data_IF_387232263357
#
_entry.id   IF_387232263357
#
_cell.length_a   1.000
_cell.length_b   1.000
_cell.length_c   1.000
_cell.angle_alpha   90.00
_cell.angle_beta   90.00
_cell.angle_gamma   90.00
#
_symmetry.space_group_name_H-M   'P 1'
#
loop_
_entity.id
_entity.type
_entity.pdbx_description
1 polymer ?
#
# COMPACT_ATOMS: atom_id res chain seq x y z
N UNK A 1 17.84 8.95 3.73
CA UNK A 1 16.57 8.73 4.62
C UNK A 1 16.14 8.54 5.52
N UNK A 2 16.95 8.29 6.51
CA UNK A 2 16.87 8.12 7.93
C UNK A 2 17.06 9.62 8.63
N UNK A 3 18.32 10.45 8.30
CA UNK A 3 17.96 11.76 8.56
C UNK A 3 17.28 13.05 8.85
N UNK A 4 16.44 12.69 7.54
CA UNK A 4 15.22 13.59 7.33
C UNK A 4 13.97 14.01 8.74
N UNK A 5 13.31 13.20 9.46
CA UNK A 5 12.96 12.92 10.29
C UNK A 5 13.23 13.53 11.46
N UNK A 6 14.52 13.37 11.94
CA UNK A 6 15.37 13.78 13.27
C UNK A 6 14.14 15.01 14.03
N UNK A 7 13.96 15.73 13.46
CA UNK A 7 13.37 16.98 13.73
C UNK A 7 12.11 17.72 13.80
N UNK A 8 10.67 16.19 13.73
CA UNK A 8 9.56 16.11 14.38
C UNK A 8 9.29 15.94 15.45
N UNK A 9 8.35 16.26 16.21
CA UNK A 9 8.31 16.09 17.17
C UNK A 9 7.02 14.60 17.02
N UNK A 10 7.35 13.57 17.66
CA UNK A 10 6.36 12.47 17.42
C UNK A 10 6.08 12.21 18.80
N UNK A 11 4.91 11.26 18.78
CA UNK A 11 4.41 10.19 19.72
C UNK A 11 4.95 8.74 19.61
N UNK A 12 5.26 8.06 20.31
CA UNK A 12 5.04 6.43 20.16
C UNK A 12 3.90 6.09 20.74
N UNK A 13 3.41 4.90 19.38
CA UNK A 13 2.17 4.40 19.59
C UNK A 13 3.03 3.08 20.66
N UNK A 14 1.69 3.04 21.79
CA UNK A 14 1.97 1.66 22.82
C UNK A 14 1.13 0.41 22.26
N UNK A 15 1.97 -0.78 22.06
CA UNK A 15 0.89 -1.87 21.45
C UNK A 15 0.62 -2.45 23.15
N UNK A 16 -0.68 -2.71 23.26
CA UNK A 16 -1.16 -3.51 23.70
C UNK A 16 -2.20 -4.53 23.58
N UNK A 17 -1.68 -6.09 23.67
CA UNK A 17 -2.33 -6.85 22.90
C UNK A 17 -3.49 -7.11 24.02
N UNK A 18 -4.65 -7.05 23.80
CA UNK A 18 -6.24 -7.43 24.07
C UNK A 18 -5.73 -9.17 24.49
N UNK A 19 -6.84 -9.47 25.24
CA UNK A 19 -7.61 -10.83 25.34
C UNK A 19 -7.74 -11.39 24.84
N UNK A 20 -7.34 -12.46 24.35
CA UNK A 20 -7.80 -13.73 23.38
C UNK A 20 -9.10 -14.11 23.50
N UNK A 21 -9.98 -13.81 22.14
CA UNK A 21 -11.30 -14.47 21.99
C UNK A 21 -10.98 -15.83 21.24
N UNK A 22 -11.18 -17.16 22.39
CA UNK A 22 -11.26 -18.47 22.30
C UNK A 22 -12.35 -19.46 21.34
N UNK A 23 -12.71 -18.48 20.59
CA UNK A 23 -13.51 -19.06 19.68
C UNK A 23 -13.14 -18.72 17.88
N UNK A 24 -13.43 -19.97 17.34
CA UNK A 24 -13.07 -19.83 15.71
C UNK A 24 -13.31 -18.28 15.21
N UNK A 25 -12.49 -17.51 14.50
CA UNK A 25 -12.35 -16.26 13.91
C UNK A 25 -13.45 -15.77 12.72
N UNK A 26 -13.70 -16.75 12.28
CA UNK A 26 -15.31 -16.57 11.34
C UNK A 26 -16.47 -16.89 11.71
N UNK A 27 -16.10 -16.55 13.04
CA UNK A 27 -18.42 -17.37 13.27
C UNK A 27 -18.14 -15.64 13.94
N UNK A 28 -19.56 -15.17 13.59
CA UNK A 28 -20.74 -13.92 13.68
C UNK A 28 -20.11 -13.59 15.21
N UNK A 29 -20.29 -14.12 15.96
CA UNK A 29 -20.42 -13.85 17.61
C UNK A 29 -19.00 -13.56 18.25
N UNK A 30 -17.87 -14.35 17.09
CA UNK A 30 -16.77 -14.01 17.76
C UNK A 30 -16.27 -12.61 17.33
N UNK A 31 -16.55 -12.27 15.71
CA UNK A 31 -16.44 -10.55 15.12
C UNK A 31 -16.88 -9.81 15.93
N UNK A 32 -18.11 -9.98 16.36
CA UNK A 32 -19.31 -8.62 17.23
C UNK A 32 -18.55 -8.99 18.44
N UNK A 33 -18.07 -9.68 19.17
CA UNK A 33 -17.48 -9.90 20.62
C UNK A 33 -15.97 -8.40 20.61
N UNK A 34 -15.17 -9.00 18.89
CA UNK A 34 -14.69 -8.56 18.94
C UNK A 34 -14.59 -6.88 18.94
N UNK A 35 -15.66 -6.60 18.30
CA UNK A 35 -16.19 -5.36 17.74
C UNK A 35 -16.48 -4.63 19.16
N UNK A 36 -17.39 -5.50 19.64
CA UNK A 36 -17.77 -4.36 21.14
C UNK A 36 -16.71 -4.45 21.97
N UNK A 37 -15.56 -5.27 22.12
CA UNK A 37 -14.62 -4.83 22.99
C UNK A 37 -13.37 -4.59 22.77
N UNK A 38 -13.25 -4.07 21.12
CA UNK A 38 -12.56 -2.62 21.07
C UNK A 38 -13.31 -1.67 20.96
N UNK A 39 -14.16 -1.16 20.52
CA UNK A 39 -15.29 -0.08 21.21
C UNK A 39 -15.19 0.32 22.62
N UNK A 40 -15.65 -0.45 23.34
CA UNK A 40 -15.94 -0.63 25.16
C UNK A 40 -13.97 -0.08 25.17
N UNK A 41 -13.36 -0.82 24.72
CA UNK A 41 -11.67 -0.57 25.20
C UNK A 41 -11.56 1.04 24.75
N UNK A 42 -11.83 1.31 23.79
CA UNK A 42 -11.34 2.70 22.91
C UNK A 42 -12.31 3.65 23.57
N UNK A 43 -13.30 3.95 24.16
CA UNK A 43 -13.99 4.36 24.95
C UNK A 43 -13.93 4.89 26.23
N UNK A 44 -13.50 3.59 26.98
CA UNK A 44 -13.53 3.58 28.41
C UNK A 44 -12.18 3.71 28.75
N UNK A 45 -11.29 3.58 28.08
CA UNK A 45 -9.95 3.71 28.41
C UNK A 45 -8.78 4.93 28.20
N UNK A 46 -9.69 5.23 26.89
CA UNK A 46 -8.79 5.64 25.54
C UNK A 46 -8.96 7.57 25.11
N UNK A 47 -10.26 8.05 25.79
CA UNK A 47 -11.13 9.21 25.37
C UNK A 47 -10.72 9.16 23.94
N UNK A 48 -11.23 7.77 23.12
CA UNK A 48 -11.24 8.23 21.58
C UNK A 48 -12.50 8.55 21.15
N UNK A 49 -12.91 9.18 20.26
CA UNK A 49 -14.43 8.85 19.66
C UNK A 49 -14.42 8.08 18.83
N UNK A 50 -13.61 7.37 17.98
CA UNK A 50 -13.21 6.87 16.81
C UNK A 50 -12.65 5.27 17.22
N UNK A 51 -12.81 4.11 16.95
CA UNK A 51 -12.11 3.17 17.15
C UNK A 51 -12.45 2.65 15.41
N UNK A 52 -10.65 1.99 15.06
CA UNK A 52 -10.53 1.31 14.23
C UNK A 52 -10.72 0.46 14.23
N UNK A 53 -11.02 -0.55 13.42
CA UNK A 53 -10.38 -2.18 13.66
C UNK A 53 -10.22 -2.51 12.05
N UNK A 54 -9.08 -3.34 12.00
CA UNK A 54 -8.55 -3.83 10.68
C UNK A 54 -8.48 -5.18 10.67
N UNK A 55 -9.07 -6.04 9.49
CA UNK A 55 -9.62 -7.01 9.15
C UNK A 55 -9.04 -7.60 7.82
N UNK A 56 -8.61 -8.81 7.97
CA UNK A 56 -8.43 -9.19 6.72
C UNK A 56 -9.74 -9.28 5.57
N UNK A 57 -9.31 -9.72 4.85
CA UNK A 57 -10.73 -9.03 3.23
C UNK A 57 -12.04 -10.48 3.99
N UNK A 58 -12.08 -11.35 4.08
CA UNK A 58 -12.90 -12.28 4.68
C UNK A 58 -13.82 -11.48 5.98
N UNK A 59 -13.16 -11.17 7.12
CA UNK A 59 -13.37 -10.84 8.20
C UNK A 59 -14.15 -9.19 8.25
N UNK A 60 -13.18 -8.24 7.03
CA UNK A 60 -13.54 -7.06 6.97
C UNK A 60 -14.94 -7.02 6.46
N UNK A 61 -15.52 -8.14 5.50
CA UNK A 61 -16.75 -8.08 5.22
C UNK A 61 -17.98 -8.01 6.09
N UNK A 62 -17.64 -9.40 6.96
CA UNK A 62 -18.53 -9.77 7.81
C UNK A 62 -19.02 -8.37 8.83
N UNK A 63 -17.20 -7.76 9.70
CA UNK A 63 -17.57 -6.81 10.40
C UNK A 63 -18.06 -5.62 9.61
N UNK A 64 -17.87 -5.06 8.45
CA UNK A 64 -18.33 -4.45 7.69
C UNK A 64 -20.54 -4.31 7.64
N UNK A 65 -20.70 -5.55 7.34
CA UNK A 65 -22.05 -6.54 7.56
C UNK A 65 -22.37 -5.80 9.24
N UNK A 66 -22.14 -6.55 10.19
CA UNK A 66 -22.39 -6.00 11.30
C UNK A 66 -22.62 -4.33 11.77
N UNK A 67 -21.84 -3.68 11.02
CA UNK A 67 -21.98 -2.52 11.67
C UNK A 67 -23.09 -1.68 10.78
N UNK A 68 -23.06 -2.43 9.47
CA UNK A 68 -24.55 -1.91 8.87
C UNK A 68 -25.89 -2.05 9.33
N UNK A 69 -25.73 -2.71 10.37
CA UNK A 69 -27.10 -3.54 11.09
C UNK A 69 -27.20 -3.00 12.04
N UNK A 70 -26.14 -1.74 12.96
CA UNK A 70 -26.41 -0.85 14.16
C UNK A 70 -27.74 -0.23 13.92
N UNK A 71 -28.22 -0.41 15.25
CA UNK A 71 -29.32 0.75 15.21
C UNK A 71 -28.70 2.02 15.81
N UNK A 72 -29.07 3.26 15.18
CA UNK A 72 -28.28 4.14 15.71
C UNK A 72 -29.17 4.81 16.98
N UNK A 73 -30.56 4.13 17.46
CA UNK A 73 -31.43 4.56 18.80
C UNK A 73 -31.14 3.66 19.51
N UNK A 74 -30.57 2.31 19.73
CA UNK A 74 -29.77 0.94 20.82
C UNK A 74 -28.70 0.57 20.43
N UNK A 75 -27.75 1.67 20.69
CA UNK A 75 -26.25 1.30 20.35
C UNK A 75 -25.69 1.21 21.50
N UNK A 76 -26.21 0.30 22.31
CA UNK A 76 -25.08 0.44 23.79
C UNK A 76 -23.60 0.40 23.90
N UNK A 77 -23.22 -0.54 22.66
CA UNK A 77 -21.61 -0.61 23.34
C UNK A 77 -20.93 0.49 22.04
N UNK A 78 -21.54 1.46 21.91
CA UNK A 78 -20.94 2.14 20.96
C UNK A 78 -20.11 1.93 19.28
N UNK A 79 -20.91 0.85 18.71
CA UNK A 79 -20.52 0.45 17.58
C UNK A 79 -20.87 1.50 15.86
N UNK A 80 -21.57 2.60 16.31
CA UNK A 80 -21.10 3.48 15.21
C UNK A 80 -20.19 4.13 15.34
N UNK A 81 -19.20 3.73 16.44
CA UNK A 81 -18.43 4.61 16.33
C UNK A 81 -16.78 4.01 16.01
N UNK A 82 -17.29 2.78 15.37
CA UNK A 82 -16.48 1.60 14.82
C UNK A 82 -15.88 2.09 13.66
N UNK A 83 -15.00 1.57 12.84
CA UNK A 83 -14.49 1.84 11.66
C UNK A 83 -14.18 0.77 10.89
N UNK A 84 -14.31 -0.27 10.52
CA UNK A 84 -13.60 -1.18 9.98
C UNK A 84 -12.48 -1.21 9.17
N UNK A 85 -11.40 -1.34 8.81
CA UNK A 85 -10.27 -0.97 7.70
C UNK A 85 -10.35 -2.58 7.06
N UNK A 86 -9.73 -2.31 5.71
CA UNK A 86 -9.20 -3.53 5.04
C UNK A 86 -7.70 -3.87 4.78
N UNK A 87 -7.38 -4.70 5.54
CA UNK A 87 -6.18 -4.80 5.97
C UNK A 87 -5.11 -4.67 4.88
N UNK A 88 -4.03 -3.51 4.62
CA UNK A 88 -3.43 -3.20 3.67
C UNK A 88 -2.33 -4.73 3.36
N UNK A 89 -1.76 -5.23 4.76
CA UNK A 89 -1.15 -6.17 4.15
C UNK A 89 -1.63 -7.54 3.12
N UNK A 90 -2.43 -7.77 3.67
CA UNK A 90 -3.43 -8.46 2.90
C UNK A 90 -4.05 -8.38 1.32
N UNK A 91 -4.26 -6.73 1.51
CA UNK A 91 -4.68 -6.19 0.25
C UNK A 91 -3.90 -6.05 -0.68
N UNK A 92 -2.11 -5.52 -0.45
CA UNK A 92 -0.66 -5.74 -0.98
C UNK A 92 -0.49 -6.82 -1.66
N UNK A 93 -0.34 -8.02 -0.63
CA UNK A 93 -0.19 -9.42 -0.98
C UNK A 93 -1.83 -10.05 -2.04
N UNK A 94 -2.59 -9.60 -2.41
CA UNK A 94 -3.77 -10.39 -3.18
C UNK A 94 -3.52 -9.17 -4.49
N UNK A 95 -2.65 -7.79 -4.15
CA UNK A 95 -2.43 -6.99 -5.58
C UNK A 95 -1.24 -7.30 -6.27
N UNK A 96 -0.35 -8.30 -5.88
CA UNK A 96 0.89 -9.02 -5.72
C UNK A 96 0.10 -10.29 -6.96
N UNK A 97 -0.41 -11.12 -6.44
CA UNK A 97 -0.75 -11.64 -7.18
C UNK A 97 -1.79 -11.86 -8.36
N UNK A 98 -2.54 -10.24 -7.99
CA UNK A 98 -2.86 -10.10 -9.49
C UNK A 98 -2.28 -9.69 -10.42
N UNK A 99 -0.61 -8.92 -9.92
CA UNK A 99 0.00 -8.54 -10.90
C UNK A 99 0.65 -9.95 -11.92
N UNK A 100 0.97 -10.99 -10.60
CA UNK A 100 1.23 -12.32 -11.44
C UNK A 100 0.29 -13.08 -12.19
N UNK A 101 -0.87 -13.15 -12.13
CA UNK A 101 -2.01 -13.21 -12.83
C UNK A 101 -2.18 -12.54 -14.03
N UNK A 102 -2.08 -11.57 -14.22
CA UNK A 102 -1.47 -10.36 -15.34
C UNK A 102 -0.53 -10.56 -16.05
N UNK A 103 0.13 -11.24 -15.48
CA UNK A 103 1.63 -11.34 -16.44
C UNK A 103 1.89 -13.01 -16.62
N UNK A 104 0.75 -13.64 -16.19
CA UNK A 104 1.18 -15.16 -16.62
C UNK A 104 1.47 -15.38 -18.24
N UNK A 105 2.48 -16.11 -18.30
CA UNK A 105 3.06 -16.46 -19.45
C UNK A 105 3.83 -15.50 -20.12
N UNK A 106 4.34 -14.29 -19.52
CA UNK A 106 4.85 -12.77 -19.90
C UNK A 106 6.71 -13.46 -19.63
N UNK A 107 7.39 -14.59 -19.21
CA UNK A 107 8.42 -14.06 -18.55
C UNK A 107 9.18 -13.99 -17.73
N UNK A 108 8.20 -13.73 -16.88
CA UNK A 108 8.43 -12.67 -15.39
C UNK A 108 8.57 -13.68 -14.67
N UNK A 109 7.51 -14.64 -13.93
CA UNK A 109 8.10 -15.96 -13.37
C UNK A 109 9.78 -16.21 -13.76
N UNK A 110 9.92 -16.16 -15.33
CA UNK A 110 11.25 -16.76 -15.91
C UNK A 110 12.57 -15.88 -14.74
N UNK A 111 12.06 -14.49 -15.00
CA UNK A 111 13.04 -13.34 -14.43
C UNK A 111 13.24 -14.06 -13.27
N UNK A 112 12.03 -14.26 -12.16
CA UNK A 112 12.47 -14.66 -10.88
C UNK A 112 12.99 -15.61 -10.46
N UNK A 113 13.09 -16.64 -11.43
CA UNK A 113 13.48 -17.61 -11.22
C UNK A 113 14.73 -17.42 -11.21
N UNK A 114 15.27 -16.33 -12.25
CA UNK A 114 17.36 -16.40 -11.88
C UNK A 114 17.70 -15.64 -10.71
N UNK A 115 17.06 -15.47 -9.74
CA UNK A 115 17.33 -14.53 -8.60
C UNK A 115 16.50 -16.09 -7.31
N UNK A 116 15.55 -16.92 -7.60
CA UNK A 116 15.28 -17.33 -6.63
C UNK A 116 14.73 -19.08 -7.32
N UNK A 117 14.86 -20.25 -6.83
CA UNK A 117 14.57 -21.67 -7.05
C UNK A 117 13.10 -21.86 -7.69
N UNK A 118 12.70 -22.58 -8.58
CA UNK A 118 11.57 -22.71 -8.65
C UNK A 118 10.29 -22.40 -7.80
N UNK A 119 10.22 -23.70 -7.21
CA UNK A 119 9.17 -23.17 -6.16
C UNK A 119 9.35 -22.11 -4.90
N UNK A 120 10.11 -21.20 -5.00
CA UNK A 120 9.96 -20.33 -4.52
C UNK A 120 10.11 -18.85 -5.61
N UNK A 121 10.17 -18.39 -6.65
CA UNK A 121 9.93 -18.12 -7.43
C UNK A 121 8.45 -18.21 -8.10
N UNK A 122 7.84 -19.12 -7.60
CA UNK A 122 6.42 -19.47 -7.83
C UNK A 122 5.66 -19.09 -6.89
N UNK A 123 6.06 -18.66 -5.44
CA UNK A 123 5.27 -18.35 -4.25
C UNK A 123 5.46 -16.99 -4.36
N UNK A 124 6.53 -16.32 -4.91
CA UNK A 124 6.61 -15.12 -5.07
C UNK A 124 5.83 -14.84 -6.00
N UNK A 125 5.62 -15.17 -7.67
CA UNK A 125 4.91 -14.43 -8.64
C UNK A 125 3.51 -14.57 -7.92
N UNK A 126 2.87 -15.23 -7.11
CA UNK A 126 1.33 -15.65 -6.89
C UNK A 126 1.00 -14.84 -5.46
N UNK A 127 2.28 -13.99 -5.28
CA UNK A 127 1.98 -13.05 -3.81
C UNK A 127 2.25 -13.62 -2.57
N UNK A 128 1.95 -15.12 -2.40
CA UNK A 128 1.80 -15.42 -1.23
C UNK A 128 3.60 -15.55 -0.39
N UNK A 129 4.44 -15.37 -1.13
CA UNK A 129 5.81 -15.01 -0.10
C UNK A 129 6.08 -13.61 -0.48
N UNK A 130 5.37 -12.72 0.21
CA UNK A 130 5.49 -11.46 0.22
C UNK A 130 6.36 -10.78 0.06
N UNK A 131 7.67 -10.88 1.27
CA UNK A 131 9.01 -10.67 1.07
C UNK A 131 9.45 -11.12 -0.18
N UNK A 132 9.79 -12.40 -0.47
CA UNK A 132 10.36 -12.44 -1.68
C UNK A 132 9.57 -12.01 -3.17
N UNK A 133 8.15 -11.59 -3.23
CA UNK A 133 7.50 -11.17 -3.96
C UNK A 133 7.75 -9.87 -3.97
N UNK A 134 7.92 -9.29 -3.45
CA UNK A 134 8.31 -7.29 -3.32
C UNK A 134 10.02 -7.55 -3.34
N UNK A 135 10.76 -8.43 -3.41
CA UNK A 135 12.18 -8.53 -3.50
C UNK A 135 12.30 -8.89 -4.84
N UNK A 136 11.32 -9.60 -5.61
CA UNK A 136 11.45 -9.75 -7.20
C UNK A 136 11.19 -9.04 -8.08
N UNK A 137 10.40 -8.72 -7.51
CA UNK A 137 9.57 -7.36 -8.62
C UNK A 137 10.36 -6.15 -8.56
N UNK A 138 11.09 -5.73 -7.56
CA UNK A 138 11.89 -4.56 -7.65
C UNK A 138 12.94 -4.72 -8.20
N UNK A 139 13.51 -5.72 -8.42
CA UNK A 139 14.61 -6.44 -8.92
C UNK A 139 14.76 -6.04 -10.59
N UNK A 140 13.50 -6.97 -10.95
CA UNK A 140 12.63 -7.09 -12.09
C UNK A 140 12.87 -5.13 -12.63
N UNK A 141 11.86 -4.41 -11.80
CA UNK A 141 11.78 -3.39 -11.87
C UNK A 141 13.31 -2.59 -12.55
N UNK A 142 14.47 -2.86 -11.48
CA UNK A 142 15.21 -2.17 -11.63
C UNK A 142 15.94 -2.34 -13.05
N UNK A 143 15.83 -3.68 -13.47
CA UNK A 143 16.67 -4.27 -14.55
C UNK A 143 15.98 -3.45 -15.45
N UNK A 144 14.77 -3.44 -15.95
CA UNK A 144 13.80 -2.54 -16.93
C UNK A 144 14.60 -1.29 -16.61
N UNK A 145 14.77 -0.52 -15.71
CA UNK A 145 14.76 0.74 -15.88
C UNK A 145 16.16 1.20 -16.32
N UNK A 146 17.17 -0.18 -16.13
CA UNK A 146 18.68 -0.05 -16.52
C UNK A 146 18.47 -0.40 -18.24
N UNK A 147 17.89 -1.17 -18.79
CA UNK A 147 17.34 -1.44 -20.09
C UNK A 147 17.07 -0.16 -20.48
N UNK A 148 16.07 0.46 -20.22
CA UNK A 148 15.03 1.78 -20.78
C UNK A 148 16.34 2.96 -20.64
N UNK A 149 17.28 3.50 -19.30
CA UNK A 149 17.85 4.13 -19.65
C UNK A 149 19.17 4.03 -20.53
N UNK A 150 19.28 2.43 -20.53
CA UNK A 150 20.69 2.43 -21.62
C UNK A 150 20.14 3.26 -23.37
N UNK A 151 18.85 2.90 -23.31
CA UNK A 151 18.01 2.69 -24.82
C UNK A 151 18.07 4.75 -24.89
N UNK A 152 18.24 5.28 -23.45
CA UNK A 152 18.05 6.96 -23.87
C UNK A 152 18.86 7.70 -23.75
N UNK A 153 18.76 8.55 -24.65
CA UNK A 153 19.87 9.62 -25.20
C UNK A 153 20.26 10.85 -24.43
N UNK A 154 21.08 10.29 -23.18
CA UNK A 154 21.58 11.31 -22.50
C UNK A 154 23.01 12.12 -22.88
N UNK A 155 23.07 13.36 -22.79
CA UNK A 155 24.41 13.91 -22.64
C UNK A 155 25.52 13.60 -21.97
N UNK A 156 26.55 13.63 -21.88
CA UNK A 156 27.76 13.25 -21.26
C UNK A 156 27.46 13.69 -20.36
N UNK A 157 27.12 15.30 -20.08
CA UNK A 157 26.77 15.96 -18.72
C UNK A 157 25.70 15.60 -17.80
N UNK A 158 24.73 15.06 -18.59
CA UNK A 158 23.70 14.30 -17.93
C UNK A 158 24.09 13.18 -17.41
N UNK A 159 24.64 12.73 -18.39
CA UNK A 159 25.42 10.79 -17.23
C UNK A 159 26.01 11.22 -15.89
N UNK A 160 26.92 12.13 -16.18
CA UNK A 160 27.75 12.90 -15.05
C UNK A 160 27.10 13.17 -13.77
N UNK A 161 26.06 13.62 -14.25
CA UNK A 161 25.24 14.20 -13.30
C UNK A 161 24.12 12.88 -12.49
N UNK A 162 23.79 11.84 -13.22
CA UNK A 162 23.29 11.68 -12.76
C UNK A 162 24.20 10.32 -12.13
N UNK A 163 24.84 9.46 -12.56
CA UNK A 163 25.96 8.99 -12.06
C UNK A 163 26.06 9.66 -10.39
N UNK A 164 26.73 10.85 -10.35
CA UNK A 164 26.72 11.75 -9.37
C UNK A 164 25.92 11.60 -8.08
N UNK A 165 23.96 11.57 -8.97
CA UNK A 165 23.39 11.49 -7.97
C UNK A 165 22.94 10.26 -7.12
N UNK A 166 23.12 9.12 -8.14
CA UNK A 166 23.34 7.92 -7.66
C UNK A 166 24.21 7.44 -6.54
N UNK A 167 25.25 7.74 -6.80
CA UNK A 167 26.73 7.87 -5.67
C UNK A 167 26.08 8.52 -4.35
N UNK A 168 25.39 9.98 -4.57
CA UNK A 168 24.99 10.41 -3.38
C UNK A 168 23.61 9.81 -2.79
N UNK A 169 22.70 9.11 -3.42
CA UNK A 169 21.97 8.35 -3.22
C UNK A 169 22.18 7.11 -2.29
N UNK A 170 23.33 6.15 -2.28
CA UNK A 170 23.84 5.28 -1.90
C UNK A 170 24.38 5.79 -0.54
N UNK A 171 25.19 6.76 -0.67
CA UNK A 171 25.50 7.42 0.48
C UNK A 171 24.47 7.91 1.65
N UNK A 172 22.92 8.10 0.89
CA UNK A 172 22.21 8.95 2.33
C UNK A 172 22.08 10.17 2.31
N UNK A 173 22.88 11.05 1.41
CA UNK A 173 22.56 12.41 1.50
C UNK A 173 21.52 13.07 0.15
N UNK A 174 20.67 13.12 0.62
CA UNK A 174 19.31 12.80 -0.28
C UNK A 174 18.68 14.21 -0.45
N UNK A 175 19.02 15.40 0.11
CA UNK A 175 18.28 16.85 0.50
C UNK A 175 18.01 17.60 -0.59
N UNK A 176 19.19 17.88 -1.47
CA UNK A 176 18.85 18.98 -2.38
C UNK A 176 19.14 18.53 -4.40
N UNK A 177 19.54 17.32 -4.51
CA UNK A 177 19.92 16.90 -5.75
C UNK A 177 18.46 16.69 -6.71
N UNK A 178 17.12 16.05 -5.80
CA UNK A 178 16.26 16.44 -6.79
C UNK A 178 15.49 17.57 -7.39
N UNK A 179 15.86 18.47 -6.81
CA UNK A 179 15.33 20.38 -7.11
C UNK A 179 16.77 20.52 -8.57
N UNK A 180 17.45 19.67 -8.75
CA UNK A 180 18.69 20.23 -9.55
C UNK A 180 17.88 19.79 -11.09
N UNK A 181 18.17 20.66 -11.81
CA UNK A 181 17.43 21.27 -13.55
C UNK A 181 17.77 20.09 -14.25
N UNK A 182 18.80 19.50 -14.31
CA UNK A 182 19.39 18.64 -15.01
C UNK A 182 19.01 17.09 -14.21
N UNK A 183 18.52 16.71 -13.31
CA UNK A 183 18.11 16.10 -13.00
C UNK A 183 16.42 15.48 -12.99
N UNK A 184 15.42 17.12 -12.62
CA UNK A 184 14.07 17.25 -13.71
C UNK A 184 13.86 17.02 -14.96
N UNK A 185 15.68 17.41 -15.85
CA UNK A 185 15.29 16.88 -17.03
C UNK A 185 15.12 15.36 -17.73
N UNK A 186 16.46 14.96 -17.04
CA UNK A 186 16.45 13.60 -16.96
C UNK A 186 15.23 12.73 -16.92
N UNK A 187 14.38 13.14 -15.97
CA UNK A 187 12.96 12.77 -15.74
C UNK A 187 12.10 12.84 -16.14
N UNK A 188 11.88 13.84 -17.00
CA UNK A 188 11.34 14.36 -17.96
C UNK A 188 11.38 13.23 -19.02
N UNK A 189 12.73 13.22 -19.62
CA UNK A 189 13.07 12.50 -20.87
C UNK A 189 13.25 11.09 -20.48
N UNK A 190 12.92 10.38 -19.21
CA UNK A 190 13.04 8.97 -18.93
C UNK A 190 11.32 8.77 -19.09
N UNK A 191 10.44 9.88 -18.74
CA UNK A 191 8.82 9.73 -18.95
C UNK A 191 8.77 9.55 -20.40
N UNK A 192 9.05 10.33 -21.13
CA UNK A 192 8.83 10.98 -22.61
C UNK A 192 9.31 9.22 -22.94
N UNK A 193 10.40 9.12 -22.70
CA UNK A 193 11.25 7.47 -23.19
C UNK A 193 10.12 6.53 -22.58
N UNK A 194 9.66 6.37 -21.78
CA UNK A 194 8.98 5.24 -21.44
C UNK A 194 7.06 4.94 -22.20
N UNK A 195 6.43 6.50 -22.20
CA UNK A 195 5.54 6.68 -23.44
C UNK A 195 5.74 6.48 -25.38
N UNK A 196 7.20 6.33 -25.73
CA UNK A 196 7.42 6.12 -26.53
C UNK A 196 7.54 4.80 -26.87
N UNK A 197 8.39 4.02 -26.15
CA UNK A 197 8.53 2.51 -26.03
C UNK A 197 7.25 1.85 -25.79
N UNK A 198 6.32 2.39 -24.61
CA UNK A 198 4.51 1.65 -24.85
C UNK A 198 4.26 1.82 -26.24
N UNK A 199 4.33 2.46 -27.07
CA UNK A 199 3.69 2.22 -28.24
C UNK A 199 4.62 1.52 -29.74
N UNK A 200 5.88 0.69 -28.95
CA UNK A 200 6.38 -0.24 -29.91
C UNK A 200 5.51 -1.22 -30.03
N UNK A 201 4.50 -1.59 -29.74
CA UNK A 201 3.84 -3.08 -29.69
C UNK A 201 3.39 -3.34 -28.28
N UNK A 202 2.40 -4.59 -28.58
CA UNK A 202 2.19 -4.88 -27.29
C UNK A 202 2.47 -5.81 -26.48
N UNK A 203 4.09 -6.86 -26.57
CA UNK A 203 4.80 -6.13 -26.03
C UNK A 203 5.39 -5.74 -24.87
N UNK A 204 5.82 -4.41 -25.95
CA UNK A 204 6.06 -3.47 -24.83
C UNK A 204 5.03 -3.09 -23.77
N UNK A 205 3.38 -2.59 -24.62
CA UNK A 205 2.69 -2.12 -23.47
C UNK A 205 2.41 -3.11 -22.41
N UNK A 206 2.30 -3.94 -22.79
CA UNK A 206 2.33 -5.51 -21.05
C UNK A 206 3.57 -5.06 -20.46
N UNK A 207 4.52 -4.85 -20.56
CA UNK A 207 5.69 -4.57 -19.50
C UNK A 207 5.64 -3.05 -19.23
N UNK A 208 4.89 -1.96 -19.76
CA UNK A 208 4.70 -0.55 -19.37
C UNK A 208 3.92 -0.81 -18.19
N UNK A 209 2.45 -1.55 -18.83
CA UNK A 209 2.00 -1.84 -17.60
C UNK A 209 2.09 -2.63 -16.72
N UNK A 210 2.51 -3.33 -16.33
CA UNK A 210 3.38 -4.17 -15.52
C UNK A 210 4.43 -3.07 -14.67
N UNK A 211 5.53 -2.00 -14.81
CA UNK A 211 5.75 -0.78 -14.64
C UNK A 211 4.62 0.14 -14.15
N UNK A 212 3.86 0.22 -14.16
CA UNK A 212 2.97 1.39 -13.59
C UNK A 212 1.87 0.05 -12.50
N UNK A 213 2.09 -0.88 -12.74
CA UNK A 213 1.50 -1.61 -11.37
C UNK A 213 2.30 -1.96 -10.26
N UNK A 214 4.05 -1.96 -10.58
CA UNK A 214 4.78 -1.64 -9.50
C UNK A 214 4.66 -0.06 -9.17
N UNK A 215 4.56 0.74 -9.37
CA UNK A 215 4.36 2.10 -9.14
C UNK A 215 3.41 2.31 -8.37
N UNK A 216 2.25 1.35 -8.61
CA UNK A 216 0.93 1.60 -7.08
C UNK A 216 1.60 0.64 -5.69
N UNK A 217 1.77 -0.23 -6.34
CA UNK A 217 2.58 -1.07 -5.01
C UNK A 217 3.67 -0.42 -4.28
N UNK A 218 4.54 0.82 -4.75
CA UNK A 218 5.26 1.26 -4.40
C UNK A 218 4.64 2.57 -3.37
N UNK A 219 3.47 3.13 -4.20
CA UNK A 219 3.25 3.89 -3.75
C UNK A 219 2.07 4.08 -2.01
N UNK A 220 1.29 2.77 -2.60
CA UNK A 220 0.95 1.90 -1.46
C UNK A 220 1.71 1.74 -0.25
N UNK A 221 2.59 1.27 -0.48
CA UNK A 221 3.84 0.79 0.75
C UNK A 221 4.14 2.20 1.52
N UNK A 222 4.38 3.08 0.34
CA UNK A 222 4.76 4.44 0.89
C UNK A 222 4.08 5.08 1.97
N UNK A 223 2.70 5.10 1.44
CA UNK A 223 1.75 5.31 2.46
C UNK A 223 1.38 4.94 3.73
N UNK A 224 1.28 3.40 3.46
CA UNK A 224 1.14 3.02 4.72
C UNK A 224 2.52 2.84 5.48
N UNK A 225 3.65 2.86 5.36
CA UNK A 225 5.02 3.70 6.04
C UNK A 225 4.22 4.97 6.69
N UNK A 226 4.00 6.35 5.71
CA UNK A 226 4.70 7.24 5.97
C UNK A 226 2.96 8.16 6.35
N UNK A 227 1.94 6.56 6.77
CA UNK A 227 0.52 7.59 6.98
C UNK A 227 0.09 8.37 6.51
N UNK A 228 0.65 8.50 4.93
CA UNK A 228 -0.27 9.31 4.19
C UNK A 228 -1.37 8.85 3.50
N UNK A 229 -2.51 8.94 4.14
CA UNK A 229 -4.00 8.63 4.01
C UNK A 229 -4.84 8.69 2.78
N UNK A 230 -4.60 9.85 1.97
CA UNK A 230 -5.16 10.49 0.84
C UNK A 230 -4.31 9.40 -0.19
N UNK A 231 -2.68 9.44 -0.42
CA UNK A 231 -2.12 8.10 -0.96
C UNK A 231 -2.21 7.04 -1.05
N UNK A 232 -2.64 6.71 0.60
CA UNK A 232 -3.35 5.13 0.56
C UNK A 232 -4.81 4.55 -0.27
N UNK A 233 -5.93 5.94 -0.12
CA UNK A 233 -7.23 5.43 -1.05
C UNK A 233 -6.80 5.59 -2.36
N UNK A 234 -5.88 6.50 -2.79
CA UNK A 234 -5.41 6.44 -4.29
C UNK A 234 -5.25 5.23 -4.68
N UNK A 235 -4.05 4.98 -3.81
CA UNK A 235 -3.70 3.05 -4.09
C UNK A 235 -4.51 2.51 -4.32
N UNK A 236 -5.59 1.88 -3.11
CA UNK A 236 -6.43 1.46 -3.35
C UNK A 236 -7.31 1.54 -4.36
N UNK A 237 -8.10 2.63 -4.76
CA UNK A 237 -8.57 2.96 -6.01
C UNK A 237 -7.83 2.39 -6.94
N UNK A 238 -6.38 2.57 -7.48
CA UNK A 238 -5.70 2.44 -8.77
C UNK A 238 -5.53 0.86 -8.32
N UNK A 239 -5.51 -0.24 -7.72
CA UNK A 239 -5.54 -1.07 -7.45
C UNK A 239 -6.79 -1.98 -8.02
N UNK A 240 -8.00 -1.51 -8.02
CA UNK A 240 -9.19 -1.41 -8.24
C UNK A 240 -9.16 -2.40 -9.80
N UNK A 241 -9.26 -1.65 -10.98
CA UNK A 241 -9.36 -2.32 -12.02
C UNK A 241 -8.50 -3.63 -12.34
N UNK A 242 -7.28 -3.96 -11.59
CA UNK A 242 -6.47 -5.01 -11.56
C UNK A 242 -7.14 -6.07 -11.09
N UNK A 243 -7.77 -6.08 -9.89
CA UNK A 243 -8.56 -6.93 -9.37
C UNK A 243 -9.63 -7.30 -10.25
N UNK A 244 -10.24 -6.57 -10.88
CA UNK A 244 -11.19 -7.13 -11.94
C UNK A 244 -10.79 -7.15 -13.05
N UNK A 245 -9.25 -6.91 -13.50
CA UNK A 245 -8.74 -7.61 -14.63
C UNK A 245 -8.42 -9.29 -14.23
N UNK A 246 -7.83 -9.39 -13.09
CA UNK A 246 -7.14 -10.97 -12.46
C UNK A 246 -8.37 -12.02 -11.90
N UNK A 247 -10.15 -11.37 -11.98
CA UNK A 247 -10.76 -12.15 -11.63
C UNK A 247 -10.71 -12.07 -9.91
N UNK A 248 -9.96 -11.40 -9.23
CA UNK A 248 -9.92 -11.57 -7.76
C UNK A 248 -10.76 -10.39 -7.52
N UNK A 249 -12.30 -10.96 -7.64
CA UNK A 249 -13.59 -10.02 -7.48
C UNK A 249 -14.13 -10.10 -6.31
N UNK A 250 -13.31 -11.11 -5.19
CA UNK A 250 -13.67 -10.49 -4.09
C UNK A 250 -13.28 -9.42 -2.99
N UNK A 251 -11.77 -9.05 -3.91
CA UNK A 251 -11.00 -8.38 -3.54
C UNK A 251 -11.17 -6.90 -4.11
N UNK A 252 -12.26 -6.91 -5.17
CA UNK A 252 -12.34 -6.05 -5.50
C UNK A 252 -13.29 -5.23 -5.32
N UNK A 253 -14.58 -6.22 -4.87
CA UNK A 253 -15.41 -5.63 -4.22
C UNK A 253 -15.66 -5.18 -3.03
N UNK A 254 -14.48 -5.64 -2.03
CA UNK A 254 -13.99 -5.57 -0.56
C UNK A 254 -13.38 -3.47 -0.83
N UNK A 255 -12.46 -3.52 -1.63
CA UNK A 255 -12.09 -2.59 -2.14
C UNK A 255 -12.74 -1.41 -2.91
N UNK A 256 -13.43 -1.43 -3.34
CA UNK A 256 -14.48 -0.67 -3.69
C UNK A 256 -15.12 -0.30 -2.52
N UNK A 257 -15.91 -1.27 -1.57
CA UNK A 257 -16.77 -0.87 -0.33
C UNK A 257 -16.32 0.07 0.58
N UNK A 258 -15.01 -0.53 0.51
CA UNK A 258 -13.69 0.48 1.32
C UNK A 258 -13.70 1.45 1.66
N UNK A 259 -13.13 1.73 -0.28
CA UNK A 259 -12.65 2.98 -0.56
C UNK A 259 -13.83 4.21 -0.86
N UNK A 260 -15.11 3.45 -0.84
CA UNK A 260 -16.68 4.35 -0.31
C UNK A 260 -16.71 4.72 1.56
N UNK A 261 -16.53 3.90 1.78
CA UNK A 261 -16.42 3.83 3.24
C UNK A 261 -15.37 5.02 3.83
N UNK A 262 -14.32 4.92 3.37
CA UNK A 262 -13.52 6.07 3.68
C UNK A 262 -13.09 7.11 2.94
N UNK A 263 -13.84 7.42 2.26
CA UNK A 263 -13.92 8.84 1.60
C UNK A 263 -15.09 9.67 2.36
N UNK A 264 -15.95 9.26 2.88
CA UNK A 264 -17.27 9.44 3.80
C UNK A 264 -16.85 9.54 5.22
N UNK A 265 -15.32 9.43 5.53
CA UNK A 265 -14.70 9.15 6.46
C UNK A 265 -15.03 10.19 7.60
N UNK A 266 -14.60 11.67 6.62
CA UNK A 266 -14.70 13.16 7.10
C UNK A 266 -15.99 13.08 7.75
N UNK A 267 -17.14 12.89 7.00
CA UNK A 267 -18.52 13.24 7.24
C UNK A 267 -18.86 11.90 8.96
N UNK A 268 -18.36 11.20 8.81
CA UNK A 268 -18.43 10.34 10.07
C UNK A 268 -17.31 10.64 11.35
N UNK A 269 -16.39 10.88 10.70
CA UNK A 269 -15.73 11.52 11.98
C UNK A 269 -15.92 13.21 12.68
N UNK A 270 -16.34 14.03 12.05
CA UNK A 270 -16.66 15.67 11.83
C UNK A 270 -15.27 15.73 11.63
N UNK A 271 -15.08 16.86 10.81
CA UNK A 271 -14.18 18.07 10.13
C UNK A 271 -12.70 17.93 10.95
N UNK A 272 -12.52 17.99 12.23
CA UNK A 272 -11.54 18.40 13.55
C UNK A 272 -10.89 17.08 12.97
N UNK A 273 -11.49 16.35 13.49
CA UNK A 273 -10.95 15.10 14.17
C UNK A 273 -10.45 14.17 12.57
N UNK A 274 -11.09 14.81 11.83
CA UNK A 274 -10.25 14.21 10.39
C UNK A 274 -9.46 14.85 10.22
N UNK A 275 -9.02 15.89 10.47
CA UNK A 275 -7.78 16.61 9.78
C UNK A 275 -6.69 16.21 11.02
N UNK A 276 -7.05 16.36 12.08
CA UNK A 276 -6.58 15.49 12.90
C UNK A 276 -5.39 14.44 12.55
N UNK A 277 -6.93 12.96 12.22
CA UNK A 277 -6.94 12.19 11.77
C UNK A 277 -4.97 11.89 10.84
N UNK A 278 -5.72 12.85 9.57
CA UNK A 278 -4.81 12.91 8.51
C UNK A 278 -3.12 13.52 8.89
N UNK A 279 -2.97 14.59 9.85
CA UNK A 279 -2.07 15.29 10.32
C UNK A 279 -0.95 14.47 11.12
N UNK A 280 -1.58 13.49 12.01
CA UNK A 280 -1.12 12.92 12.79
C UNK A 280 -0.78 11.90 12.59
N UNK A 281 -1.01 10.99 11.43
CA UNK A 281 -0.95 10.19 10.62
C UNK A 281 -1.06 8.54 11.39
N UNK A 282 -2.47 9.11 12.24
CA UNK A 282 -2.99 8.16 13.09
C UNK A 282 -3.50 6.86 12.45
N UNK A 283 -3.48 6.39 10.89
CA UNK A 283 -3.64 5.12 10.47
C UNK A 283 -2.58 4.10 10.36
N UNK A 284 -1.37 4.46 11.03
CA UNK A 284 -0.10 3.62 11.08
C UNK A 284 0.41 3.64 12.49
N UNK A 285 1.10 2.43 13.00
CA UNK A 285 1.50 2.07 14.20
C UNK A 285 2.81 2.28 13.95
N UNK A 286 3.48 3.59 14.40
CA UNK A 286 4.78 3.89 14.38
C UNK A 286 5.68 3.32 15.68
N UNK A 287 6.01 2.22 15.34
CA UNK A 287 7.28 1.15 16.83
C UNK A 287 8.81 2.19 16.55
N UNK A 288 8.59 2.64 16.34
CA UNK A 288 10.40 3.30 15.85
C UNK A 288 10.31 5.06 15.23
N UNK A 289 11.18 5.58 15.48
CA UNK A 289 11.62 6.73 14.93
C UNK A 289 12.20 6.54 13.86
N UNK A 290 12.90 5.20 13.61
CA UNK A 290 12.97 5.22 12.07
C UNK A 290 12.02 4.70 11.00
N UNK A 291 12.01 5.27 9.97
CA UNK A 291 11.63 5.17 8.54
C UNK A 291 12.33 4.03 7.89
#
# INVERSE_FOLDING_TARGET
MEEFHSNCDYKMSKIIPLPFVNNPPRDWNTIFTVLVKASVETRDKHEQTICFVTFDQPLYQKARYILSCVDPTNDEYGLMNVRVRLGGFHTLMSFLGSIGFIMDGSGLKEAFACVYADNSAEKAFTGHAYSRSIRAHFLVQLALATIIFESLELTDEQKATFDGFLQNLRKGNLTDDMQNEKIVDIQRKFTEHIDDIEKKGPTAQLWIQYWNMLAVVKEFIKAERSGDWDLHLEGVKRMIPYFHASGHNNYAKSAHIYLQDMLELKDAMGEYPFEKFKADSLFTIRRTDKF
#
